data_IF_481550667390
#
_entry.id   IF_481550667390
#
_cell.length_a   1.000
_cell.length_b   1.000
_cell.length_c   1.000
_cell.angle_alpha   90.00
_cell.angle_beta   90.00
_cell.angle_gamma   90.00
#
_symmetry.space_group_name_H-M   'P 1'
#
loop_
_entity.id
_entity.type
_entity.pdbx_description
1 polymer ?
#
# COMPACT_ATOMS: atom_id res chain seq x y z
N UNK A 1 -8.42 -2.79 16.08
CA UNK A 1 -9.45 -2.63 15.20
C UNK A 1 -9.18 -2.88 13.59
N UNK A 2 -8.56 -3.74 13.02
CA UNK A 2 -8.24 -4.00 11.55
C UNK A 2 -9.60 -4.40 11.06
N UNK A 3 -10.93 -4.15 11.25
CA UNK A 3 -11.39 -5.32 10.94
C UNK A 3 -11.42 -5.36 8.85
N UNK A 4 -11.41 -4.07 8.30
CA UNK A 4 -11.85 -3.92 6.60
C UNK A 4 -10.53 -4.33 6.26
N UNK A 5 -9.29 -5.01 6.93
CA UNK A 5 -8.10 -4.75 5.97
C UNK A 5 -7.27 -3.48 6.03
N UNK A 6 -8.19 -2.52 5.96
CA UNK A 6 -7.53 -1.37 5.14
C UNK A 6 -5.86 -0.72 5.60
N UNK A 7 -5.40 -1.22 6.87
CA UNK A 7 -4.39 -1.04 7.78
C UNK A 7 -3.15 -1.82 6.91
N UNK A 8 -3.55 -3.12 6.85
CA UNK A 8 -2.66 -4.77 6.39
C UNK A 8 -2.63 -3.84 5.31
N UNK A 9 -3.46 -3.50 4.45
CA UNK A 9 -3.15 -3.49 3.08
C UNK A 9 -2.58 -2.64 2.97
N UNK A 10 -2.27 -1.23 2.84
CA UNK A 10 -1.47 -0.10 2.97
C UNK A 10 -0.21 -0.38 3.62
N UNK A 11 0.27 -1.10 4.61
CA UNK A 11 1.51 -1.92 5.10
C UNK A 11 1.98 -2.88 3.84
N UNK A 12 1.07 -3.76 3.32
CA UNK A 12 1.52 -4.54 2.23
C UNK A 12 2.17 -3.39 1.08
N UNK A 13 1.86 -2.31 0.34
CA UNK A 13 1.69 -1.45 -0.94
C UNK A 13 3.07 -1.24 -0.59
N UNK A 14 3.18 -0.54 0.94
CA UNK A 14 4.31 0.07 1.39
C UNK A 14 5.51 -0.85 1.40
N UNK A 15 5.38 -2.06 1.58
CA UNK A 15 6.27 -3.69 1.99
C UNK A 15 6.86 -3.58 0.48
N UNK A 16 6.18 -3.95 -1.08
CA UNK A 16 6.02 -4.24 -1.93
C UNK A 16 7.33 -2.93 -2.90
N UNK A 17 6.87 -1.83 -2.27
CA UNK A 17 7.34 -0.43 -3.07
C UNK A 17 8.81 -0.21 -2.42
N UNK A 18 8.64 -0.27 -0.96
CA UNK A 18 10.30 -0.37 -0.39
C UNK A 18 11.36 -1.32 0.06
N UNK A 19 10.90 -2.48 0.11
CA UNK A 19 11.40 -3.46 0.37
C UNK A 19 11.60 -4.48 -0.79
N UNK A 20 10.56 -4.90 -1.36
CA UNK A 20 10.89 -5.80 -2.21
C UNK A 20 11.10 -5.05 -3.74
N UNK A 21 10.82 -3.86 -3.69
CA UNK A 21 11.81 -2.74 -5.23
C UNK A 21 10.41 -3.42 -6.31
N UNK A 22 8.81 -3.15 -6.19
CA UNK A 22 7.49 -3.65 -6.42
C UNK A 22 8.02 -2.00 -7.69
N UNK A 23 7.27 -2.13 -8.51
CA UNK A 23 6.90 -0.30 -9.02
C UNK A 23 5.31 0.28 -8.42
N UNK A 24 5.20 1.59 -7.95
CA UNK A 24 3.97 2.11 -7.31
C UNK A 24 2.44 1.78 -7.44
N UNK A 25 2.92 1.29 -9.03
CA UNK A 25 1.33 1.49 -9.12
C UNK A 25 1.10 -0.27 -9.14
N UNK A 26 2.05 -1.15 -9.28
CA UNK A 26 2.00 -2.47 -8.56
C UNK A 26 1.68 -2.67 -7.15
N UNK A 27 2.29 -2.26 -6.54
CA UNK A 27 2.17 -2.25 -5.07
C UNK A 27 1.29 -1.45 -4.55
N UNK A 28 0.47 -0.46 -5.00
CA UNK A 28 -0.27 -0.01 -4.90
C UNK A 28 -2.39 -1.14 -4.86
N UNK A 29 -1.63 -1.94 -6.29
CA UNK A 29 -2.56 -3.23 -6.78
C UNK A 29 -2.53 -4.12 -5.59
N UNK A 30 -1.15 -4.42 -5.17
CA UNK A 30 -1.23 -5.79 -3.78
C UNK A 30 -2.30 -5.23 -2.76
N UNK A 31 -2.12 -4.02 -2.48
CA UNK A 31 -2.35 -3.12 -1.58
C UNK A 31 -3.89 -3.44 -1.38
N UNK A 32 -4.58 -3.20 -2.63
CA UNK A 32 -5.67 -3.14 -2.78
C UNK A 32 -6.41 -4.67 -2.53
N UNK A 33 -6.10 -5.55 -3.22
CA UNK A 33 -6.02 -6.56 -3.15
C UNK A 33 -6.47 -7.38 -1.47
N UNK A 34 -5.29 -7.07 -0.71
CA UNK A 34 -5.28 -7.35 0.73
C UNK A 34 -6.45 -6.59 1.52
N UNK A 35 -6.82 -6.04 0.93
CA UNK A 35 -8.11 -5.11 1.76
C UNK A 35 -7.93 -3.25 1.90
N UNK A 36 -6.84 -2.77 1.12
CA UNK A 36 -6.67 -1.20 1.20
C UNK A 36 -7.89 -0.72 0.24
N UNK A 37 -8.60 0.06 1.43
CA UNK A 37 -9.81 1.46 1.07
C UNK A 37 -9.32 2.56 1.05
N UNK A 38 -9.79 3.04 2.95
CA UNK A 38 -9.94 4.60 2.77
C UNK A 38 -8.51 5.39 3.09
N UNK A 39 -7.03 4.16 2.93
CA UNK A 39 -6.18 4.55 3.37
C UNK A 39 -5.23 4.85 1.77
N UNK A 40 -6.11 4.44 0.41
CA UNK A 40 -5.34 4.17 -0.67
C UNK A 40 -4.58 5.59 -1.06
N UNK A 41 -5.34 6.75 -0.80
CA UNK A 41 -4.64 7.42 -1.21
C UNK A 41 -3.33 8.60 -0.22
N UNK A 42 -2.95 8.35 1.00
CA UNK A 42 -2.52 7.80 1.72
C UNK A 42 -1.52 7.59 1.51
N UNK A 43 -1.58 5.81 1.11
CA UNK A 43 -0.26 5.25 0.47
C UNK A 43 0.20 5.40 -0.89
N UNK A 44 -0.80 6.31 -2.01
CA UNK A 44 -0.30 6.57 -3.13
C UNK A 44 1.02 7.54 -2.64
N UNK A 45 0.44 8.53 -1.83
CA UNK A 45 1.27 10.03 -1.51
C UNK A 45 2.87 9.33 -0.64
N UNK A 46 2.81 8.66 -0.42
CA UNK A 46 4.16 8.02 0.39
C UNK A 46 4.62 7.04 -0.21
N UNK A 47 3.79 6.41 -1.42
CA UNK A 47 4.48 5.27 -2.86
C UNK A 47 5.47 6.52 -3.77
N UNK A 48 4.75 7.58 -3.55
CA UNK A 48 5.55 8.87 -4.25
C UNK A 48 6.81 9.56 -3.94
N UNK A 49 6.89 9.22 -2.36
CA UNK A 49 8.53 9.69 -1.57
C UNK A 49 9.40 8.80 -1.55
N UNK A 50 10.49 9.33 -2.33
CA UNK A 50 11.92 8.21 -2.39
C UNK A 50 12.18 8.19 -0.77
N UNK A 51 12.40 6.90 -0.15
CA UNK A 51 12.50 6.74 1.17
C UNK A 51 13.82 7.01 1.48
#
# INVERSE_FOLDING_TARGET
YCASGNRVGGLLALKAYWLDGVEPDDALEIGRQAGLTGLESAVQELLSQPR
#
